data_IF_684527871949
#
_entry.id   IF_684527871949
#
_cell.length_a   1.000
_cell.length_b   1.000
_cell.length_c   1.000
_cell.angle_alpha   90.00
_cell.angle_beta   90.00
_cell.angle_gamma   90.00
#
_symmetry.space_group_name_H-M   'P 1'
#
loop_
_entity.id
_entity.type
_entity.pdbx_description
1 polymer ?
#
# COMPACT_ATOMS: atom_id res chain seq x y z
N UNK A 1 -37.59 -11.78 22.08
CA UNK A 1 -36.77 -11.82 20.56
C UNK A 1 -34.96 -11.92 20.91
N UNK A 2 -34.12 -13.06 21.04
CA UNK A 2 -32.84 -12.59 21.04
C UNK A 2 -32.73 -12.21 20.17
N UNK A 3 -31.91 -11.09 20.15
CA UNK A 3 -31.06 -10.29 18.80
C UNK A 3 -29.58 -11.37 18.96
N UNK A 4 -29.24 -12.07 17.98
CA UNK A 4 -27.95 -12.38 17.83
C UNK A 4 -27.35 -11.30 16.92
N UNK A 5 -26.25 -10.56 17.85
CA UNK A 5 -25.31 -10.01 17.02
C UNK A 5 -23.88 -10.53 16.89
N UNK A 6 -24.05 -11.65 16.03
CA UNK A 6 -22.49 -12.29 15.88
C UNK A 6 -21.31 -11.29 15.20
N UNK A 7 -20.47 -11.42 16.28
CA UNK A 7 -19.47 -10.56 16.84
C UNK A 7 -19.03 -11.50 15.60
N UNK A 8 -18.31 -10.56 14.68
CA UNK A 8 -17.74 -10.42 13.78
C UNK A 8 -15.95 -10.49 14.17
N UNK A 9 -15.73 -12.13 15.15
CA UNK A 9 -14.19 -12.23 15.03
C UNK A 9 -13.71 -12.43 13.97
N UNK A 10 -12.53 -11.42 13.84
CA UNK A 10 -11.15 -11.56 13.28
C UNK A 10 -10.65 -10.21 13.08
N UNK A 11 -10.64 -9.53 14.40
CA UNK A 11 -9.90 -7.68 13.84
C UNK A 11 -8.41 -8.67 14.39
N UNK A 12 -7.53 -8.33 13.49
CA UNK A 12 -6.19 -8.14 13.51
C UNK A 12 -5.57 -7.03 14.68
N UNK A 13 -5.23 -7.43 15.99
CA UNK A 13 -4.70 -6.34 16.47
C UNK A 13 -3.52 -5.59 16.45
N UNK A 14 -3.89 -4.20 16.87
CA UNK A 14 -2.76 -3.26 16.19
C UNK A 14 -1.44 -3.76 17.00
N UNK A 15 -0.87 -4.54 17.96
CA UNK A 15 0.18 -5.79 18.16
C UNK A 15 1.05 -6.67 17.30
N UNK A 16 0.30 -6.95 16.34
CA UNK A 16 0.07 -8.24 15.19
C UNK A 16 0.40 -8.12 13.48
N UNK A 17 0.87 -6.40 13.55
CA UNK A 17 1.49 -5.97 12.05
C UNK A 17 2.66 -5.13 12.44
N UNK A 18 3.20 -5.68 14.14
CA UNK A 18 4.66 -5.02 14.39
C UNK A 18 5.29 -6.17 15.06
N UNK A 19 6.50 -6.44 14.25
CA UNK A 19 7.63 -7.56 14.98
C UNK A 19 7.93 -6.92 16.43
N UNK A 20 8.50 -7.48 17.56
CA UNK A 20 8.71 -7.32 18.91
C UNK A 20 9.97 -6.02 18.60
N UNK A 21 10.25 -5.32 17.95
CA UNK A 21 11.46 -4.07 17.80
C UNK A 21 10.44 -2.96 17.14
N UNK A 22 9.26 -3.46 17.46
CA UNK A 22 8.41 -1.85 16.53
C UNK A 22 7.95 -1.50 15.14
N UNK A 23 9.08 -2.78 14.39
CA UNK A 23 9.58 -2.53 13.04
C UNK A 23 8.04 -3.15 12.22
N UNK A 24 7.35 -2.79 11.18
CA UNK A 24 6.38 -3.67 10.62
C UNK A 24 6.80 -4.89 10.17
N UNK A 25 6.03 -5.78 10.16
CA UNK A 25 6.15 -7.35 9.61
C UNK A 25 5.04 -7.09 8.03
N UNK A 26 6.06 -7.28 7.11
CA UNK A 26 5.90 -7.07 5.81
C UNK A 26 5.20 -7.98 5.20
N UNK A 27 5.48 -9.03 5.61
CA UNK A 27 4.17 -10.28 5.31
C UNK A 27 2.92 -10.37 5.51
N UNK A 28 2.47 -9.82 7.06
CA UNK A 28 1.70 -9.82 7.58
C UNK A 28 0.36 -8.69 6.97
N UNK A 29 1.54 -7.39 6.69
CA UNK A 29 0.77 -6.47 6.08
C UNK A 29 0.45 -6.84 4.69
N UNK A 30 1.16 -6.77 3.99
CA UNK A 30 0.73 -7.28 2.83
C UNK A 30 -0.67 -8.57 2.40
N UNK A 31 -0.55 -9.70 3.49
CA UNK A 31 -1.38 -10.15 3.63
C UNK A 31 -2.48 -9.95 3.75
N UNK A 32 -2.17 -8.92 4.52
CA UNK A 32 -3.80 -8.55 5.29
C UNK A 32 -4.18 -6.79 4.10
N UNK A 33 -3.82 -6.63 2.94
CA UNK A 33 -3.70 -5.14 2.15
C UNK A 33 -4.71 -6.45 1.35
N UNK A 34 -4.19 -7.75 0.83
CA UNK A 34 -4.77 -8.68 0.09
C UNK A 34 -5.83 -8.62 -0.09
N UNK A 35 -6.24 -9.20 1.24
CA UNK A 35 -7.44 -9.80 2.27
C UNK A 35 -8.35 -8.30 1.85
N UNK A 36 -7.98 -7.37 1.96
CA UNK A 36 -8.70 -6.08 1.93
C UNK A 36 -9.13 -6.07 0.58
N UNK A 37 -8.25 -5.76 -0.50
CA UNK A 37 -8.52 -5.73 -1.54
C UNK A 37 -9.47 -7.05 -2.22
N UNK A 38 -9.00 -8.03 -1.79
CA UNK A 38 -10.15 -8.95 -2.14
C UNK A 38 -11.45 -8.55 -1.69
N UNK A 39 -12.28 -7.96 -0.41
CA UNK A 39 -13.17 -7.28 -0.22
C UNK A 39 -13.84 -6.42 -0.98
N UNK A 40 -13.07 -5.33 -1.45
CA UNK A 40 -13.21 -4.25 -2.03
C UNK A 40 -13.73 -5.06 -3.67
N UNK A 41 -12.84 -5.56 -3.88
CA UNK A 41 -13.23 -6.50 -5.27
C UNK A 41 -14.74 -7.23 -5.57
N UNK A 42 -15.39 -7.39 -4.14
CA UNK A 42 -16.60 -8.44 -4.02
C UNK A 42 -17.70 -7.45 -3.81
N UNK A 43 -17.21 -6.16 -3.03
CA UNK A 43 -18.10 -5.20 -2.62
C UNK A 43 -18.74 -4.45 -3.83
N UNK A 44 -17.50 -3.81 -4.60
CA UNK A 44 -17.90 -3.09 -5.73
C UNK A 44 -17.32 -3.16 -6.94
N UNK A 45 -17.78 -3.83 -7.36
CA UNK A 45 -17.71 -4.36 -9.26
C UNK A 45 -16.91 -3.44 -10.01
N UNK A 46 -17.23 -1.80 -9.62
CA UNK A 46 -17.07 -1.20 -10.66
C UNK A 46 -15.07 -0.52 -10.46
N UNK A 47 -14.99 -1.23 -9.13
CA UNK A 47 -13.30 -0.93 -8.72
C UNK A 47 -12.26 -2.39 -8.69
N UNK A 48 -13.03 -3.15 -9.16
CA UNK A 48 -12.27 -4.60 -9.29
C UNK A 48 -10.97 -4.22 -10.58
N UNK A 49 -11.24 -3.80 -11.64
CA UNK A 49 -9.88 -3.11 -12.48
C UNK A 49 -8.93 -2.49 -11.93
N UNK A 50 -9.22 -1.55 -10.66
CA UNK A 50 -8.95 -0.43 -10.56
C UNK A 50 -7.68 -1.33 -9.01
N UNK A 51 -8.47 -2.46 -8.12
CA UNK A 51 -7.59 -2.72 -6.94
C UNK A 51 -7.11 -3.96 -7.68
N UNK A 52 -7.63 -5.02 -8.72
CA UNK A 52 -6.83 -6.06 -9.33
C UNK A 52 -5.30 -5.43 -9.52
N UNK A 53 -5.14 -4.09 -10.15
CA UNK A 53 -3.88 -4.25 -10.83
C UNK A 53 -3.17 -3.19 -10.09
N UNK A 54 -3.66 -2.66 -8.46
CA UNK A 54 -2.81 -2.69 -7.98
C UNK A 54 -2.28 -3.14 -6.62
N UNK A 55 -3.56 -4.21 -6.46
CA UNK A 55 -3.25 -4.91 -5.29
C UNK A 55 -3.18 -6.31 -5.43
N UNK A 56 -4.02 -7.13 -6.56
CA UNK A 56 -4.67 -8.97 -6.49
C UNK A 56 -3.31 -9.41 -7.56
N UNK A 57 -3.28 -8.78 -8.51
CA UNK A 57 -2.15 -9.05 -9.39
C UNK A 57 -0.46 -9.12 -8.94
N UNK A 58 -0.63 -7.92 -7.51
CA UNK A 58 0.93 -7.99 -7.73
C UNK A 58 1.56 -8.83 -6.67
N UNK A 59 2.76 -8.98 -6.52
CA UNK A 59 3.47 -10.26 -5.69
C UNK A 59 3.62 -9.29 -4.09
N UNK A 60 3.92 -8.27 -4.35
CA UNK A 60 4.37 -7.47 -2.76
C UNK A 60 3.81 -6.12 -2.74
N UNK A 61 3.82 -5.61 -1.64
CA UNK A 61 3.78 -4.22 -0.82
C UNK A 61 4.66 -2.98 -2.10
N UNK A 62 5.94 -3.57 -2.69
CA UNK A 62 6.48 -2.82 -3.33
C UNK A 62 5.78 -2.66 -4.28
N UNK A 63 5.46 -3.98 -5.03
CA UNK A 63 4.63 -4.07 -6.19
C UNK A 63 3.54 -2.57 -6.51
N UNK A 64 3.03 -3.36 -5.50
CA UNK A 64 1.58 -2.24 -5.13
C UNK A 64 1.82 -0.86 -5.38
N UNK A 65 3.01 -0.54 -4.19
CA UNK A 65 3.17 0.87 -4.52
C UNK A 65 3.59 1.55 -6.39
N UNK A 66 4.92 1.01 -6.51
CA UNK A 66 5.05 0.89 -7.81
C UNK A 66 3.93 0.90 -8.87
N UNK A 67 3.06 -0.16 -8.88
CA UNK A 67 1.65 0.24 -9.59
C UNK A 67 0.86 1.37 -9.71
N UNK A 68 0.77 1.77 -7.81
CA UNK A 68 -0.09 3.01 -7.61
C UNK A 68 0.21 4.15 -8.37
N UNK A 69 1.80 4.57 -8.12
CA UNK A 69 2.71 5.59 -8.43
C UNK A 69 2.75 6.12 -9.74
N UNK A 70 3.00 4.83 -10.33
CA UNK A 70 3.51 4.66 -11.91
C UNK A 70 2.13 5.03 -12.50
N UNK A 71 0.70 4.59 -12.36
CA UNK A 71 -0.36 5.55 -13.00
C UNK A 71 -0.69 6.60 -12.21
N UNK A 72 -0.17 7.30 -11.17
CA UNK A 72 -0.29 8.66 -10.79
C UNK A 72 0.49 9.99 -11.50
N UNK A 73 1.93 9.18 -11.83
CA UNK A 73 2.77 10.23 -11.96
C UNK A 73 3.12 10.01 -13.21
N UNK A 74 2.23 8.82 -14.25
CA UNK A 74 2.50 8.59 -15.92
C UNK A 74 2.21 10.07 -16.40
N UNK A 75 2.51 10.36 -17.73
CA UNK A 75 2.51 12.05 -18.44
C UNK A 75 3.36 11.41 -19.89
N UNK A 76 2.63 12.18 -21.20
CA UNK A 76 3.00 12.32 -22.21
C UNK A 76 4.79 11.61 -22.43
N UNK A 77 5.66 12.14 -21.34
CA UNK A 77 7.29 12.25 -21.63
C UNK A 77 7.72 10.92 -20.71
N UNK A 78 6.94 10.58 -19.87
CA UNK A 78 7.29 9.36 -18.94
C UNK A 78 6.18 8.50 -19.34
N UNK A 79 6.11 7.29 -19.59
CA UNK A 79 4.92 6.10 -19.99
C UNK A 79 4.81 5.91 -18.48
N UNK A 80 3.62 4.91 -18.32
CA UNK A 80 3.23 3.73 -17.18
C UNK A 80 4.04 2.64 -17.49
N UNK A 81 4.24 2.09 -18.57
CA UNK A 81 5.04 1.22 -18.87
C UNK A 81 7.02 1.30 -18.57
N UNK A 82 6.97 2.58 -18.94
CA UNK A 82 8.63 3.24 -18.48
C UNK A 82 8.89 3.62 -16.79
N UNK A 83 7.42 4.24 -15.91
CA UNK A 83 7.42 4.55 -14.70
C UNK A 83 7.59 3.09 -13.42
N UNK A 84 6.64 2.04 -13.96
CA UNK A 84 6.26 0.70 -13.18
C UNK A 84 7.42 0.15 -12.92
N UNK A 85 8.04 -0.29 -13.88
CA UNK A 85 9.71 -0.84 -13.89
C UNK A 85 10.85 -0.32 -13.09
N UNK A 86 10.94 1.09 -13.76
CA UNK A 86 11.93 1.62 -12.43
C UNK A 86 11.29 1.72 -11.37
N UNK A 87 10.40 2.22 -10.65
CA UNK A 87 9.97 2.45 -9.30
C UNK A 87 10.12 0.87 -8.83
N UNK A 88 9.71 -0.21 -9.53
CA UNK A 88 9.73 -1.52 -8.99
C UNK A 88 10.74 -1.64 -8.30
N UNK A 89 12.13 -1.46 -9.63
CA UNK A 89 13.14 -1.87 -9.24
C UNK A 89 14.20 -1.19 -7.84
N UNK A 90 13.40 0.39 -7.83
CA UNK A 90 14.24 0.90 -7.07
C UNK A 90 14.02 0.42 -5.33
N UNK A 91 12.21 -0.19 -5.33
CA UNK A 91 11.70 -0.46 -3.78
C UNK A 91 11.96 -1.99 -3.67
N UNK A 92 12.22 -2.53 -4.66
CA UNK A 92 13.50 -4.00 -4.59
C UNK A 92 14.84 -3.93 -3.88
N UNK A 93 15.15 -2.62 -4.21
CA UNK A 93 16.54 -2.45 -3.94
C UNK A 93 16.89 -2.15 -2.86
N UNK A 94 16.00 -1.17 -2.40
CA UNK A 94 15.90 -0.12 -0.88
C UNK A 94 14.43 -1.04 -0.19
N UNK A 95 14.58 -1.96 0.48
CA UNK A 95 13.55 -2.59 1.33
C UNK A 95 13.45 -1.77 2.22
N UNK A 96 13.93 -0.71 3.32
CA UNK A 96 14.10 0.39 4.03
C UNK A 96 13.22 1.37 3.56
N UNK A 97 12.53 1.70 2.60
CA UNK A 97 11.81 2.45 1.55
C UNK A 97 10.53 1.82 2.05
N UNK A 98 10.46 0.30 1.62
CA UNK A 98 9.32 -0.07 1.95
C UNK A 98 9.02 -0.20 3.41
N UNK A 99 9.96 -0.75 4.29
CA UNK A 99 9.78 -0.54 5.60
C UNK A 99 9.27 0.81 6.20
N UNK A 100 9.32 1.58 5.86
CA UNK A 100 8.85 3.32 5.80
C UNK A 100 7.64 2.98 5.29
N UNK A 101 7.49 3.20 4.28
CA UNK A 101 6.08 3.44 3.56
C UNK A 101 4.87 2.56 4.10
N UNK A 102 5.19 1.08 4.82
CA UNK A 102 3.97 0.72 5.81
C UNK A 102 4.21 1.35 6.98
N UNK A 103 5.12 1.54 7.67
CA UNK A 103 5.22 1.81 8.97
C UNK A 103 4.23 3.21 8.72
N UNK A 104 4.25 4.06 7.77
CA UNK A 104 3.56 5.36 7.33
C UNK A 104 1.87 4.53 7.42
N UNK A 105 1.74 3.71 6.57
CA UNK A 105 0.46 3.11 6.44
C UNK A 105 -0.26 2.59 7.93
N UNK A 106 0.50 2.11 8.43
CA UNK A 106 -0.17 1.40 10.28
C UNK A 106 -0.17 2.75 10.41
N UNK A 107 0.78 4.17 10.70
CA UNK A 107 0.33 5.32 11.56
C UNK A 107 -1.00 5.81 10.73
N UNK A 108 -1.25 5.96 9.48
CA UNK A 108 -2.54 5.96 9.38
C UNK A 108 -3.61 5.51 9.84
N UNK A 109 -3.92 4.31 9.33
CA UNK A 109 -4.80 3.59 9.91
C UNK A 109 -4.93 3.47 11.55
N UNK A 110 -3.69 3.76 12.26
CA UNK A 110 -4.11 3.95 13.88
C UNK A 110 -5.02 5.16 14.53
N UNK A 111 -3.77 6.53 13.32
CA UNK A 111 -3.89 7.57 14.07
C UNK A 111 -5.48 8.51 13.16
N UNK A 112 -5.76 8.25 11.91
CA UNK A 112 -6.85 9.04 11.32
C UNK A 112 -8.29 8.07 11.37
N UNK A 113 -9.37 8.44 12.37
CA UNK A 113 -10.38 8.11 12.52
C UNK A 113 -11.37 7.96 11.45
N UNK A 114 -10.71 8.78 10.13
CA UNK A 114 -11.63 8.34 8.71
C UNK A 114 -10.85 6.76 8.18
N UNK A 115 -10.07 6.71 8.36
CA UNK A 115 -8.99 5.71 7.84
C UNK A 115 -10.19 4.03 8.22
N UNK A 116 -10.47 3.26 7.32
CA UNK A 116 -11.39 1.99 7.99
C UNK A 116 -9.77 0.71 6.94
N UNK A 117 -9.08 1.02 6.38
CA UNK A 117 -8.43 -0.29 5.96
C UNK A 117 -7.06 0.14 5.23
N UNK A 118 -6.35 -0.87 5.27
CA UNK A 118 -4.81 -0.65 4.58
C UNK A 118 -4.39 -0.26 3.42
N UNK A 119 -5.69 -0.14 2.50
CA UNK A 119 -5.92 -0.59 1.06
C UNK A 119 -6.29 1.22 0.92
N UNK A 120 -6.92 2.31 1.79
CA UNK A 120 -7.14 3.39 1.77
C UNK A 120 -6.49 4.63 1.46
N UNK A 121 -5.16 4.36 1.70
CA UNK A 121 -4.41 5.58 1.97
C UNK A 121 -3.44 5.33 0.63
N UNK A 122 -3.21 3.74 -0.01
CA UNK A 122 -2.55 3.77 -0.93
C UNK A 122 -3.30 3.77 -2.52
N UNK A 123 -4.99 3.98 -2.13
CA UNK A 123 -5.82 4.34 -3.12
C UNK A 123 -5.81 5.59 -3.40
N UNK A 124 -6.39 6.53 -2.04
CA UNK A 124 -6.70 7.52 -2.02
C UNK A 124 -6.02 8.78 -1.77
N UNK A 125 -5.24 8.69 -0.57
CA UNK A 125 -4.68 9.44 -0.11
C UNK A 125 -3.35 10.41 -0.78
N UNK A 126 -3.75 11.32 -1.06
CA UNK A 126 -2.42 12.70 -1.82
C UNK A 126 -1.38 12.25 -0.87
N UNK A 127 -1.04 12.69 0.86
CA UNK A 127 -0.40 12.92 1.65
C UNK A 127 0.40 11.52 1.69
N UNK A 128 -0.18 10.63 1.57
CA UNK A 128 0.50 9.36 1.48
C UNK A 128 1.33 9.14 0.30
N UNK A 129 0.87 8.97 -0.98
CA UNK A 129 1.30 9.07 -1.97
C UNK A 129 2.47 9.88 -2.31
N UNK A 130 2.42 11.42 -1.91
CA UNK A 130 3.51 12.54 -1.80
C UNK A 130 4.63 12.18 -1.30
N UNK A 131 3.85 11.85 -0.25
CA UNK A 131 5.11 11.37 0.92
C UNK A 131 6.21 9.93 0.31
N UNK A 132 5.75 9.36 -0.10
CA UNK A 132 5.91 7.97 -1.30
C UNK A 132 7.26 8.33 -2.06
N UNK A 133 6.98 8.83 -2.75
CA UNK A 133 6.86 9.21 -4.02
C UNK A 133 8.28 10.17 -3.73
N UNK A 134 8.19 11.43 -3.39
CA UNK A 134 9.78 12.15 -2.29
C UNK A 134 10.04 10.87 -2.00
N UNK A 135 10.11 10.01 -1.10
CA UNK A 135 10.90 8.81 -0.40
C UNK A 135 11.62 8.08 -2.00
N UNK A 136 11.12 8.06 -2.97
CA UNK A 136 11.50 7.52 -4.20
C UNK A 136 12.30 8.33 -4.80
N UNK A 137 11.94 9.62 -5.09
CA UNK A 137 12.95 10.79 -5.72
C UNK A 137 14.19 11.04 -4.92
N UNK A 138 14.07 10.98 -3.32
CA UNK A 138 15.31 11.49 -3.10
C UNK A 138 16.31 10.67 -2.66
N UNK A 139 15.43 9.24 -3.18
CA UNK A 139 16.91 7.94 -2.88
C UNK A 139 17.47 7.74 -4.68
N UNK A 140 17.04 8.11 -5.90
CA UNK A 140 17.41 8.75 -6.93
C UNK A 140 18.37 9.22 -7.02
N UNK A 141 18.00 10.64 -6.48
CA UNK A 141 18.97 11.90 -6.23
C UNK A 141 20.16 11.61 -5.56
N UNK A 142 20.16 9.86 -4.45
CA UNK A 142 21.53 9.91 -3.25
C UNK A 142 22.16 9.02 -4.47
N UNK A 143 21.29 8.46 -5.48
CA UNK A 143 22.49 7.35 -6.36
C UNK A 143 22.72 7.94 -8.07
N UNK A 144 23.02 9.53 -7.65
CA UNK A 144 22.93 10.18 -8.94
C UNK A 144 22.08 10.23 -10.36
N UNK A 145 21.07 9.91 -10.18
CA UNK A 145 20.17 9.39 -11.40
C UNK A 145 19.22 10.51 -10.91
N UNK A 146 19.42 11.82 -11.49
CA UNK A 146 18.53 12.82 -11.41
C UNK A 146 18.65 13.86 -12.52
#
# INVERSE_FOLDING_TARGET
MKGNHKASQDAISKSDLLRAKGQPDLDLVWKKIQDEAHQISKSERRLTALVEDIFISRSSFACSVAARLSRKLAREDMTRDELFPLLQEILEDHPELVSSMVSDLIAINERDPACHSLTQPLLYYKGFLALATYRLGHRMWKNNRH
#
